data_IF_738241046358
#
_entry.id   IF_738241046358
#
_cell.length_a   1.000
_cell.length_b   1.000
_cell.length_c   1.000
_cell.angle_alpha   90.00
_cell.angle_beta   90.00
_cell.angle_gamma   90.00
#
_symmetry.space_group_name_H-M   'P 1'
#
loop_
_entity.id
_entity.type
_entity.pdbx_description
1 polymer ?
#
# COMPACT_ATOMS: atom_id res chain seq x y z
N UNK A 1 -2.96 16.11 11.16
CA UNK A 1 -3.44 14.84 11.67
C UNK A 1 -4.34 13.73 11.55
N UNK A 2 -4.02 12.98 10.51
CA UNK A 2 -3.94 11.43 10.18
C UNK A 2 -2.55 10.83 10.68
N UNK A 3 -1.35 11.57 10.19
CA UNK A 3 -0.06 10.77 10.23
C UNK A 3 0.07 10.35 11.93
N UNK A 4 -0.12 11.33 13.28
CA UNK A 4 -0.06 10.87 14.12
C UNK A 4 -1.35 9.73 14.93
N UNK A 5 -2.19 9.61 14.26
CA UNK A 5 -3.07 8.19 14.53
C UNK A 5 -2.82 7.04 13.60
N UNK A 6 -2.08 7.18 12.37
CA UNK A 6 -1.70 5.74 11.63
C UNK A 6 -0.72 4.99 12.28
N UNK A 7 0.07 5.45 13.10
CA UNK A 7 0.82 4.04 14.19
C UNK A 7 0.19 2.94 14.95
N UNK A 8 -0.81 4.26 15.70
CA UNK A 8 -2.15 3.37 16.52
C UNK A 8 -3.12 2.20 15.53
N UNK A 9 -3.53 2.84 14.24
CA UNK A 9 -4.14 1.91 14.13
C UNK A 9 -3.31 0.96 13.11
N UNK A 10 -2.48 0.86 12.51
CA UNK A 10 -1.39 -0.09 12.08
C UNK A 10 -1.17 -1.15 13.18
N UNK A 11 -0.80 -1.01 14.22
CA UNK A 11 -0.09 -1.73 15.47
C UNK A 11 1.27 -2.58 15.67
N UNK A 12 1.85 -1.84 14.35
CA UNK A 12 3.28 -1.86 13.57
C UNK A 12 2.43 -4.25 13.16
N UNK A 13 1.76 -4.09 13.12
CA UNK A 13 1.09 -5.83 12.34
C UNK A 13 0.89 -5.50 11.05
N UNK A 14 0.61 -4.15 10.92
CA UNK A 14 -0.27 -3.91 9.25
C UNK A 14 0.61 -2.76 8.71
N UNK A 15 0.47 -2.77 7.63
CA UNK A 15 1.27 -1.72 6.53
C UNK A 15 -0.09 -1.08 5.75
N UNK A 16 -0.21 0.22 5.52
CA UNK A 16 -0.92 0.95 4.43
C UNK A 16 0.41 0.53 3.14
N UNK A 17 -0.44 0.41 1.87
CA UNK A 17 0.20 0.71 0.52
C UNK A 17 0.29 2.28 0.02
N UNK A 18 0.88 2.87 0.28
CA UNK A 18 1.43 4.50 -0.39
C UNK A 18 1.96 4.15 -1.69
N UNK A 19 1.87 5.24 -2.76
CA UNK A 19 2.13 5.22 -4.19
C UNK A 19 3.90 5.89 -3.68
N UNK A 20 4.27 5.89 -4.99
CA UNK A 20 6.28 6.03 -5.00
C UNK A 20 6.14 7.15 -4.45
N UNK A 21 5.58 8.41 -4.77
CA UNK A 21 5.46 9.68 -4.29
C UNK A 21 5.99 9.85 -2.83
N UNK A 22 5.06 8.32 -2.17
CA UNK A 22 6.10 8.81 -0.71
C UNK A 22 6.98 8.73 -0.04
N UNK A 23 7.62 8.30 0.97
CA UNK A 23 8.37 7.92 1.72
C UNK A 23 7.96 6.47 2.27
N UNK A 24 9.02 5.62 2.56
CA UNK A 24 8.60 4.50 3.26
C UNK A 24 8.94 4.83 5.00
N UNK A 25 7.69 4.23 5.63
CA UNK A 25 7.45 4.58 6.92
C UNK A 25 7.28 2.99 7.76
N UNK A 26 7.46 2.80 8.78
CA UNK A 26 7.24 1.89 9.91
C UNK A 26 5.58 1.44 9.48
N UNK A 27 4.59 2.08 8.98
CA UNK A 27 3.18 1.87 8.96
C UNK A 27 2.96 2.22 6.99
N UNK A 28 3.87 2.64 6.13
CA UNK A 28 3.78 3.18 5.06
C UNK A 28 4.40 1.77 4.45
N UNK A 29 4.27 1.08 3.07
CA UNK A 29 4.82 0.47 2.11
C UNK A 29 4.51 0.84 0.93
N UNK A 30 5.97 1.52 0.68
CA UNK A 30 5.38 2.28 -0.82
C UNK A 30 6.66 0.84 -2.05
N UNK A 31 6.06 1.14 -3.43
CA UNK A 31 6.91 0.14 -4.46
C UNK A 31 8.25 0.71 -4.44
N UNK A 32 9.26 -0.11 -4.37
CA UNK A 32 11.09 0.01 -4.81
C UNK A 32 10.76 1.00 -6.56
N UNK A 33 11.29 2.15 -6.54
CA UNK A 33 11.74 2.90 -7.33
C UNK A 33 12.26 2.04 -8.00
N UNK A 34 11.86 2.11 -9.54
CA UNK A 34 13.21 1.28 -10.53
C UNK A 34 14.27 2.46 -11.30
N UNK A 35 15.55 2.77 -10.61
CA UNK A 35 16.46 3.32 -11.40
C UNK A 35 17.10 2.44 -12.16
N UNK A 36 17.04 1.63 -12.80
CA UNK A 36 17.28 0.84 -13.50
C UNK A 36 18.65 -0.76 -12.56
N UNK A 37 18.48 -0.38 -12.01
CA UNK A 37 19.16 -1.29 -11.21
C UNK A 37 18.56 -1.91 -10.10
N UNK A 38 16.81 -2.34 -10.10
CA UNK A 38 16.21 -3.27 -9.24
C UNK A 38 16.81 -4.44 -8.95
N UNK A 39 16.91 -5.70 -7.95
CA UNK A 39 17.24 -6.39 -7.41
C UNK A 39 16.24 -7.50 -8.12
N UNK A 40 16.58 -8.45 -8.13
CA UNK A 40 15.11 -9.85 -8.34
C UNK A 40 14.12 -10.00 -6.72
N UNK A 41 14.53 -9.51 -5.96
CA UNK A 41 13.66 -9.65 -4.52
C UNK A 41 12.85 -8.05 -4.65
N UNK A 42 13.41 -7.17 -5.17
CA UNK A 42 12.80 -5.85 -5.17
C UNK A 42 11.71 -5.94 -6.70
N UNK A 43 11.88 -6.28 -7.86
CA UNK A 43 11.21 -6.70 -8.84
C UNK A 43 9.92 -7.34 -7.98
N UNK A 44 10.01 -8.94 -7.50
CA UNK A 44 9.13 -9.56 -7.31
C UNK A 44 8.35 -8.97 -5.91
N UNK A 45 8.71 -8.31 -5.38
CA UNK A 45 8.16 -7.29 -4.30
C UNK A 45 7.28 -6.27 -4.88
N UNK A 46 7.84 -5.36 -6.26
CA UNK A 46 7.06 -4.69 -7.02
C UNK A 46 6.16 -5.15 -7.73
N UNK A 47 6.25 -6.59 -8.04
CA UNK A 47 5.30 -7.65 -8.74
C UNK A 47 4.34 -7.61 -8.02
N UNK A 48 4.45 -8.10 -6.73
CA UNK A 48 3.14 -8.66 -5.14
C UNK A 48 2.65 -7.43 -5.06
N UNK A 49 3.30 -5.76 -5.22
CA UNK A 49 2.80 -5.06 -4.83
C UNK A 49 1.50 -4.00 -5.91
N UNK A 50 1.96 -4.39 -7.02
CA UNK A 50 0.97 -4.19 -7.94
C UNK A 50 0.18 -4.82 -8.10
N UNK A 51 0.02 -6.00 -8.30
CA UNK A 51 -1.09 -6.85 -8.25
C UNK A 51 -1.98 -6.43 -7.25
N UNK A 52 -1.59 -6.40 -6.06
CA UNK A 52 -2.02 -6.57 -4.77
C UNK A 52 -3.29 -4.92 -4.89
N UNK A 53 -2.26 -3.64 -5.26
CA UNK A 53 -3.12 -2.84 -6.00
C UNK A 53 -4.38 -2.88 -7.19
N UNK A 54 -3.89 -3.47 -7.98
CA UNK A 54 -4.71 -3.69 -9.21
C UNK A 54 -6.18 -4.46 -8.41
N UNK A 55 -5.91 -5.46 -7.34
CA UNK A 55 -7.52 -6.02 -7.21
C UNK A 55 -8.22 -5.27 -6.50
N UNK A 56 -7.50 -4.45 -5.44
CA UNK A 56 -7.80 -3.14 -4.44
C UNK A 56 -8.74 -1.78 -5.72
N UNK A 57 -8.03 -1.40 -6.56
CA UNK A 57 -8.59 -0.46 -7.73
C UNK A 57 -9.65 -0.83 -7.74
N UNK A 58 -9.53 -2.54 -8.20
CA UNK A 58 -10.88 -2.94 -8.98
C UNK A 58 -12.09 -2.79 -8.23
N UNK A 59 -11.78 -3.50 -6.79
CA UNK A 59 -12.93 -3.43 -5.72
C UNK A 59 -13.38 -2.59 -5.60
N UNK A 60 -12.47 -1.30 -5.57
CA UNK A 60 -13.19 0.01 -5.12
C UNK A 60 -13.78 0.76 -6.81
N UNK A 61 -13.63 0.14 -7.72
CA UNK A 61 -14.33 0.65 -9.05
C UNK A 61 -15.17 0.21 -8.90
N UNK A 62 -16.10 -0.74 -8.59
CA UNK A 62 -17.02 -1.25 -8.41
C UNK A 62 -18.12 -0.54 -7.43
N UNK A 63 -17.20 -0.76 -5.71
CA UNK A 63 -17.70 0.42 -5.14
C UNK A 63 -17.71 1.87 -5.31
N UNK A 64 -16.67 2.49 -6.23
CA UNK A 64 -17.42 3.92 -6.54
C UNK A 64 -18.21 4.41 -7.02
N UNK A 65 -18.75 3.13 -8.25
CA UNK A 65 -19.80 3.70 -8.90
C UNK A 65 -21.20 3.38 -7.64
N UNK A 66 -21.32 2.31 -6.89
CA UNK A 66 -22.31 2.11 -6.18
C UNK A 66 -22.65 3.26 -5.30
N UNK A 67 -21.87 3.68 -4.35
CA UNK A 67 -21.30 4.64 -3.29
C UNK A 67 -20.82 5.95 -3.32
N UNK A 68 -20.64 6.56 -4.50
CA UNK A 68 -20.53 7.54 -4.78
C UNK A 68 -18.61 7.99 -3.88
N UNK A 69 -18.26 7.34 -3.75
CA UNK A 69 -17.03 7.32 -2.48
C UNK A 69 -15.84 8.33 -3.56
N UNK A 70 -15.38 9.30 -3.04
CA UNK A 70 -14.24 10.05 -3.89
C UNK A 70 -12.85 9.61 -3.59
N UNK A 71 -13.04 9.42 -2.20
CA UNK A 71 -11.06 9.07 -1.66
C UNK A 71 -11.51 7.79 -0.97
N UNK A 72 -10.94 6.75 -1.17
CA UNK A 72 -10.37 5.76 -0.18
C UNK A 72 -9.00 4.94 -0.84
N UNK A 73 -8.49 4.58 -0.11
CA UNK A 73 -7.17 3.85 0.05
C UNK A 73 -6.51 3.47 1.46
N UNK A 74 -7.28 2.54 1.75
CA UNK A 74 -6.53 1.75 2.72
C UNK A 74 -6.47 0.34 3.18
N UNK A 75 -5.28 -0.02 2.65
CA UNK A 75 -5.14 -2.07 2.49
C UNK A 75 -3.99 -1.83 3.79
N UNK A 76 -4.10 -3.10 4.96
CA UNK A 76 -3.67 -3.17 6.22
C UNK A 76 -2.82 -4.34 5.56
N UNK A 77 -1.83 -4.77 4.90
CA UNK A 77 -1.09 -5.51 4.78
C UNK A 77 -0.43 -6.41 5.94
N UNK A 78 -0.70 -7.88 6.60
CA UNK A 78 -0.12 -8.30 7.44
C UNK A 78 1.21 -8.27 7.63
N UNK A 79 1.95 -7.36 8.40
CA UNK A 79 4.11 -7.52 8.66
C UNK A 79 4.32 -9.31 8.72
N UNK A 80 5.38 -9.53 8.33
CA UNK A 80 5.62 -10.66 8.44
C UNK A 80 5.80 -10.34 10.35
N UNK A 81 5.52 -11.77 10.87
CA UNK A 81 6.02 -11.32 12.28
C UNK A 81 7.63 -12.06 12.03
N UNK A 82 8.69 -11.31 12.36
CA UNK A 82 10.11 -11.39 12.47
C UNK A 82 9.67 -12.91 13.80
#
# INVERSE_FOLDING_TARGET
>A
MLDTKLPVICQRRYHILGDGAYSIREWLLTPYKDYGNLNNEQIHFNKKFSATRVLIENTFGHFKGRFRLKYICIVLTRSPSL
#
